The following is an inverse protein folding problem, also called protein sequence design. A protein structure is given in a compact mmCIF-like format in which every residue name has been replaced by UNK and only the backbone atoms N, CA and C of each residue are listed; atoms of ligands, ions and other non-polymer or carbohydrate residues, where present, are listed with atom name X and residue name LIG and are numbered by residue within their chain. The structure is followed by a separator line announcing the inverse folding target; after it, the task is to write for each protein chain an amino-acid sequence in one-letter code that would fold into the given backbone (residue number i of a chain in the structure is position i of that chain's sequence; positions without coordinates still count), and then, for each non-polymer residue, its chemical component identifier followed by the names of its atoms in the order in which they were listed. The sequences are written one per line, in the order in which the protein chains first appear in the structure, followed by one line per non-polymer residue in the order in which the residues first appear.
data_IF_806917624787
#
_entry.id   IF_806917624787
#
_cell.length_a   1.000
_cell.length_b   1.000
_cell.length_c   1.000
_cell.angle_alpha   90.00
_cell.angle_beta   90.00
_cell.angle_gamma   90.00
#
_symmetry.space_group_name_H-M   'P 1'
#
loop_
_entity.id
_entity.type
_entity.pdbx_description
1 polymer ?
#
# COMPACT_ATOMS: atom_id res chain seq x y z
N UNK A 1 28.45 -53.03 14.99
CA UNK A 1 29.65 -52.67 16.47
C UNK A 1 29.00 -51.43 16.98
N UNK A 2 28.05 -51.42 18.19
CA UNK A 2 28.36 -51.76 19.44
C UNK A 2 28.09 -50.16 20.22
N UNK A 3 27.06 -49.92 20.75
CA UNK A 3 26.47 -50.11 22.04
C UNK A 3 25.61 -49.32 22.85
N UNK A 4 24.72 -49.18 22.51
CA UNK A 4 23.37 -48.83 24.08
C UNK A 4 24.35 -48.53 25.18
N UNK A 5 23.74 -47.83 25.53
CA UNK A 5 23.35 -47.47 26.93
C UNK A 5 22.10 -46.55 27.79
N UNK A 6 21.19 -46.97 27.82
CA UNK A 6 19.83 -46.58 29.05
C UNK A 6 20.36 -46.63 30.05
N UNK A 7 20.22 -45.79 30.94
CA UNK A 7 19.52 -45.34 32.04
C UNK A 7 18.66 -44.35 32.93
N UNK A 8 17.62 -44.52 33.13
CA UNK A 8 16.90 -45.20 34.03
C UNK A 8 16.75 -44.34 35.68
N UNK A 9 15.52 -44.09 36.36
CA UNK A 9 15.77 -43.77 37.16
C UNK A 9 15.94 -42.25 38.47
N UNK A 10 15.38 -41.98 39.45
CA UNK A 10 14.24 -42.15 40.25
C UNK A 10 13.29 -41.02 40.42
N UNK A 11 12.38 -41.45 40.74
CA UNK A 11 11.15 -39.89 41.12
C UNK A 11 11.44 -40.65 42.68
N UNK A 12 11.30 -39.19 44.05
CA UNK A 12 10.04 -39.87 44.73
C UNK A 12 9.15 -38.56 44.88
N UNK A 13 8.39 -39.22 45.34
CA UNK A 13 6.59 -38.54 45.95
C UNK A 13 7.06 -38.59 47.07
N UNK A 14 6.38 -37.01 47.83
CA UNK A 14 6.26 -37.08 49.34
C UNK A 14 4.84 -35.67 49.07
N UNK A 15 3.96 -36.57 49.83
CA UNK A 15 2.74 -36.08 50.75
C UNK A 15 3.04 -35.81 52.23
N UNK A 16 2.27 -34.60 52.31
CA UNK A 16 2.14 -34.58 53.71
C UNK A 16 0.87 -33.26 53.85
N UNK A 17 -0.39 -33.14 53.96
CA UNK A 17 -1.21 -33.49 54.91
C UNK A 17 -2.22 -31.89 55.57
N UNK A 18 -3.36 -31.96 55.28
CA UNK A 18 -3.98 -30.65 56.27
C UNK A 18 -3.67 -30.50 57.68
N UNK A 19 -4.05 -29.34 57.92
CA UNK A 19 -4.63 -28.71 59.10
C UNK A 19 -6.02 -27.88 58.89
N UNK A 20 -6.98 -27.93 59.21
CA UNK A 20 -8.02 -26.87 59.43
C UNK A 20 -7.98 -26.38 60.60
N UNK A 21 -8.15 -25.33 60.95
CA UNK A 21 -9.71 -24.85 61.80
C UNK A 21 -9.45 -23.11 61.62
N UNK A 22 -10.20 -22.81 62.51
CA UNK A 22 -11.31 -21.66 62.13
C UNK A 22 -11.33 -20.15 63.43
N UNK A 23 -12.17 -19.23 62.85
CA UNK A 23 -12.71 -18.55 63.52
C UNK A 23 -11.55 -16.90 64.18
N UNK A 24 -12.27 -16.00 63.65
CA UNK A 24 -12.66 -14.93 64.11
C UNK A 24 -12.80 -13.42 63.73
N UNK A 25 -13.28 -13.20 63.14
CA UNK A 25 -13.50 -11.34 62.55
C UNK A 25 -13.48 -10.75 63.69
N UNK A 26 -12.63 -9.62 63.44
CA UNK A 26 -13.37 -8.52 63.83
C UNK A 26 -13.40 -7.40 63.00
N UNK A 27 -14.58 -6.92 62.77
CA UNK A 27 -14.51 -5.34 61.57
C UNK A 27 -13.30 -4.50 61.78
N UNK A 28 -13.57 -4.00 60.15
CA UNK A 28 -13.36 -2.60 59.71
C UNK A 28 -12.19 -1.63 59.50
N UNK A 29 -11.73 -2.17 58.54
CA UNK A 29 -10.99 -0.76 57.82
C UNK A 29 -11.23 -0.96 56.67
N UNK A 30 -11.52 0.30 55.91
CA UNK A 30 -12.12 0.80 54.81
C UNK A 30 -10.88 0.56 53.56
N UNK A 31 -10.45 -0.70 53.27
CA UNK A 31 -9.25 0.05 51.99
C UNK A 31 -10.03 0.15 50.93
N UNK A 32 -9.50 1.58 50.90
CA UNK A 32 -10.33 2.16 49.27
C UNK A 32 -9.20 1.51 48.94
N UNK A 33 -9.85 0.50 47.84
CA UNK A 33 -8.88 0.34 46.55
C UNK A 33 -7.97 1.32 46.06
N UNK A 34 -6.86 1.52 45.52
CA UNK A 34 -6.56 2.36 44.79
C UNK A 34 -7.10 2.42 43.44
N UNK A 35 -7.85 3.74 43.24
CA UNK A 35 -8.31 3.94 42.20
C UNK A 35 -7.60 3.30 40.82
N UNK A 36 -8.01 2.63 39.43
CA UNK A 36 -6.90 3.03 38.47
C UNK A 36 -6.55 4.20 38.24
N UNK A 37 -4.72 4.24 38.57
CA UNK A 37 -4.42 5.23 38.11
C UNK A 37 -4.78 5.32 36.38
N UNK A 38 -5.04 6.77 35.97
CA UNK A 38 -5.48 7.58 34.81
C UNK A 38 -3.91 7.74 33.65
N UNK A 39 -3.29 6.72 34.29
CA UNK A 39 -1.80 6.98 33.77
C UNK A 39 -1.96 5.69 32.60
N UNK A 40 -3.00 5.05 32.21
CA UNK A 40 -2.85 4.19 30.92
C UNK A 40 -3.45 4.73 29.84
N UNK A 41 -3.72 5.63 29.23
CA UNK A 41 -4.32 6.40 28.58
C UNK A 41 -3.26 7.66 27.92
N UNK A 42 -2.18 7.30 27.95
CA UNK A 42 -2.06 8.29 26.73
C UNK A 42 -1.91 7.30 25.48
N UNK A 43 -2.01 7.30 24.55
CA UNK A 43 -2.80 6.74 23.39
C UNK A 43 -1.40 6.62 22.72
N UNK A 44 -0.64 5.09 22.86
CA UNK A 44 0.01 4.65 21.93
C UNK A 44 -0.16 5.30 20.54
N UNK A 45 1.17 6.55 20.59
CA UNK A 45 1.13 7.32 18.72
C UNK A 45 1.62 6.17 18.56
N UNK A 46 0.62 6.07 17.55
CA UNK A 46 0.78 4.53 16.28
C UNK A 46 2.13 4.65 15.73
N UNK A 47 3.06 3.88 16.00
CA UNK A 47 4.46 3.85 15.35
C UNK A 47 4.48 3.70 13.54
N UNK A 48 5.07 4.54 13.29
CA UNK A 48 4.95 4.30 12.03
C UNK A 48 6.01 3.08 12.03
N UNK A 49 5.22 2.05 10.70
CA UNK A 49 5.86 0.58 10.81
C UNK A 49 5.72 -0.08 9.48
N UNK A 50 6.80 -0.62 8.73
CA UNK A 50 7.35 -1.16 7.23
C UNK A 50 5.86 -1.43 6.78
N UNK A 51 5.14 -2.52 7.34
CA UNK A 51 3.68 -2.49 7.22
C UNK A 51 2.64 -0.94 6.86
N UNK A 52 2.55 -0.74 7.42
CA UNK A 52 1.69 0.90 7.66
C UNK A 52 2.04 1.79 6.24
N UNK A 53 3.83 1.65 6.16
CA UNK A 53 4.53 2.54 5.12
C UNK A 53 3.88 1.79 3.80
N UNK A 54 3.94 0.44 3.72
CA UNK A 54 3.59 0.12 2.03
C UNK A 54 1.94 -0.18 2.28
N UNK A 55 1.38 0.22 2.81
CA UNK A 55 0.11 0.00 3.16
C UNK A 55 -0.54 1.15 2.18
N UNK A 56 0.01 2.23 1.67
CA UNK A 56 -0.58 2.94 1.23
C UNK A 56 0.17 4.02 0.53
N UNK A 57 -0.15 5.08 -0.68
CA UNK A 57 0.37 5.65 -1.40
C UNK A 57 0.50 7.35 -0.60
N UNK A 58 1.41 7.39 -0.62
CA UNK A 58 1.45 8.43 0.33
C UNK A 58 1.77 9.83 -0.91
N UNK A 59 0.83 10.74 -0.50
CA UNK A 59 0.38 11.93 -1.50
C UNK A 59 0.83 13.41 -0.89
N UNK A 60 1.92 13.96 -1.21
CA UNK A 60 1.98 15.18 -1.10
C UNK A 60 0.94 16.37 -0.44
N UNK A 61 0.63 16.27 0.56
CA UNK A 61 -0.58 17.49 0.99
C UNK A 61 0.45 18.88 1.34
N UNK A 62 1.42 19.03 2.24
CA UNK A 62 1.83 20.44 2.67
C UNK A 62 3.48 20.25 2.40
N UNK A 63 4.46 21.04 2.41
CA UNK A 63 5.61 21.17 2.63
C UNK A 63 6.23 22.39 3.01
N UNK A 64 6.88 22.89 3.93
CA UNK A 64 7.18 23.83 4.65
C UNK A 64 9.12 23.86 4.97
N UNK A 65 9.99 25.19 4.59
CA UNK A 65 11.07 25.06 4.90
C UNK A 65 11.36 25.11 6.40
N UNK A 66 12.63 25.48 6.66
CA UNK A 66 12.63 25.01 8.41
C UNK A 66 12.44 26.56 9.08
N UNK A 67 11.83 27.45 8.47
CA UNK A 67 11.53 28.65 8.23
C UNK A 67 9.63 29.09 8.09
N UNK A 68 8.99 27.54 7.77
CA UNK A 68 8.00 28.00 7.72
C UNK A 68 7.09 28.26 6.39
N UNK A 69 7.60 28.45 5.93
CA UNK A 69 7.67 29.15 4.65
C UNK A 69 7.08 28.15 3.76
N UNK A 70 5.95 28.30 2.64
CA UNK A 70 5.94 27.03 1.55
C UNK A 70 6.69 26.64 0.66
N UNK A 71 7.03 25.51 0.14
CA UNK A 71 8.34 25.05 -0.74
C UNK A 71 7.63 24.93 -1.51
N UNK A 72 7.18 26.02 -2.56
CA UNK A 72 6.53 26.13 -3.59
C UNK A 72 6.93 25.18 -5.24
N UNK A 73 8.36 24.89 -4.96
CA UNK A 73 8.99 24.09 -5.99
C UNK A 73 8.18 22.64 -5.92
N UNK A 74 7.59 22.05 -4.87
CA UNK A 74 7.21 21.22 -4.85
C UNK A 74 5.85 20.34 -5.17
N UNK A 75 4.76 21.82 -5.66
CA UNK A 75 3.92 21.59 -6.23
C UNK A 75 3.36 22.18 -7.26
N UNK A 76 4.39 22.02 -8.33
CA UNK A 76 4.25 22.18 -9.95
C UNK A 76 3.11 21.54 -10.67
N UNK A 77 2.78 20.52 -10.03
CA UNK A 77 1.35 20.40 -10.32
C UNK A 77 0.08 20.33 -9.43
N UNK A 78 -0.31 20.48 -9.29
CA UNK A 78 -2.16 21.12 -8.51
C UNK A 78 -2.45 19.72 -8.73
N UNK A 79 -3.05 18.97 -9.77
CA UNK A 79 -3.41 18.15 -9.69
C UNK A 79 -3.09 16.68 -9.86
N UNK A 80 -2.04 16.52 -9.36
CA UNK A 80 -1.07 15.19 -9.82
C UNK A 80 0.25 15.77 -8.36
N UNK A 81 -0.01 15.50 -7.33
CA UNK A 81 0.98 15.62 -6.28
C UNK A 81 1.82 15.06 -6.38
N UNK A 82 2.99 14.84 -6.01
CA UNK A 82 4.14 13.83 -5.67
C UNK A 82 3.83 12.70 -4.80
N UNK A 83 3.68 11.79 -5.05
CA UNK A 83 3.39 10.27 -4.45
C UNK A 83 4.45 9.60 -4.68
N UNK A 84 4.69 9.14 -3.05
CA UNK A 84 5.64 8.14 -2.54
C UNK A 84 4.95 6.67 -2.27
N UNK A 85 5.89 6.03 -2.51
CA UNK A 85 5.11 4.13 -3.11
C UNK A 85 5.98 3.27 -2.38
N UNK A 86 5.98 2.74 -1.19
CA UNK A 86 7.02 1.76 -0.88
C UNK A 86 6.65 0.12 -0.74
N UNK A 87 7.23 -0.36 -1.67
CA UNK A 87 7.28 -2.14 -1.22
C UNK A 87 8.66 -2.87 -1.76
N UNK A 88 8.46 -3.32 -0.71
CA UNK A 88 9.91 -4.63 -0.35
C UNK A 88 10.73 -3.75 0.60
N UNK A 89 12.03 -3.52 -0.02
CA UNK A 89 13.09 -2.36 0.56
C UNK A 89 13.04 -1.03 -0.31
N UNK A 90 12.14 -0.68 -1.07
CA UNK A 90 12.33 0.04 -2.41
C UNK A 90 11.13 1.34 -2.48
N UNK A 91 11.61 2.54 -2.58
CA UNK A 91 10.49 3.56 -2.63
C UNK A 91 10.97 3.87 -4.35
N UNK A 92 9.18 4.06 -4.64
CA UNK A 92 9.34 4.72 -5.98
C UNK A 92 8.42 6.03 -5.59
N UNK A 93 8.93 7.02 -6.40
CA UNK A 93 8.48 8.31 -5.99
C UNK A 93 7.59 9.13 -7.95
N UNK A 94 6.83 9.33 -7.80
CA UNK A 94 5.53 9.56 -9.13
C UNK A 94 5.09 11.14 -8.96
N UNK A 95 4.82 10.91 -10.72
CA UNK A 95 4.17 12.38 -10.56
C UNK A 95 4.92 13.93 -10.42
N UNK A 96 6.31 13.48 -10.79
CA UNK A 96 7.43 14.37 -11.19
C UNK A 96 7.57 14.07 -12.53
N UNK A 97 8.59 15.20 -13.23
CA UNK A 97 9.29 14.82 -14.35
C UNK A 97 9.45 13.41 -15.16
N UNK A 98 10.57 12.99 -13.73
CA UNK A 98 11.09 11.74 -14.16
C UNK A 98 10.61 10.89 -12.77
N UNK A 99 10.66 9.87 -13.77
CA UNK A 99 10.36 8.46 -12.42
C UNK A 99 11.79 8.66 -11.75
N UNK A 100 11.55 8.86 -10.26
CA UNK A 100 12.20 8.19 -9.59
C UNK A 100 12.72 7.19 -8.65
N UNK A 101 13.35 6.38 -7.61
CA UNK A 101 13.39 5.30 -7.10
C UNK A 101 14.84 4.81 -6.27
N UNK A 102 14.65 4.41 -5.24
CA UNK A 102 16.12 3.94 -4.35
C UNK A 102 15.53 2.89 -3.56
N UNK A 103 16.75 2.40 -2.52
CA UNK A 103 16.07 1.47 -1.38
C UNK A 103 16.04 2.53 -0.63
N UNK A 104 15.63 2.52 0.55
CA UNK A 104 14.69 2.93 1.86
C UNK A 104 14.98 1.24 2.80
N UNK A 105 15.39 2.27 4.29
CA UNK A 105 15.41 1.65 5.55
C UNK A 105 14.53 2.50 6.45
N UNK A 106 13.85 1.59 7.32
CA UNK A 106 12.80 2.13 8.56
C UNK A 106 13.56 2.07 9.73
N UNK A 107 13.73 2.47 10.41
CA UNK A 107 14.47 1.95 12.09
C UNK A 107 14.39 3.56 12.77
N UNK A 108 14.21 2.67 14.07
CA UNK A 108 13.85 4.19 15.09
C UNK A 108 13.34 5.23 15.11
N UNK A 109 12.35 5.37 14.07
CA UNK A 109 11.38 6.65 13.82
C UNK A 109 12.16 7.41 12.91
N UNK A 110 13.30 6.80 12.00
CA UNK A 110 14.07 7.40 11.16
C UNK A 110 13.71 6.56 9.40
N UNK A 111 13.20 7.35 8.59
CA UNK A 111 13.75 6.76 6.87
C UNK A 111 14.87 7.09 6.62
N UNK A 112 15.73 6.24 5.99
CA UNK A 112 16.81 6.36 5.56
C UNK A 112 16.42 6.02 4.03
N UNK A 113 16.77 6.78 2.97
CA UNK A 113 16.52 6.78 1.89
C UNK A 113 17.80 6.70 0.83
N UNK A 114 18.38 5.55 0.22
CA UNK A 114 19.28 5.59 -0.70
C UNK A 114 18.95 6.78 -1.87
N UNK A 115 20.85 6.90 -2.39
CA UNK A 115 21.08 7.57 -3.54
C UNK A 115 19.79 7.18 -4.63
N UNK A 116 19.30 8.10 -5.06
CA UNK A 116 17.85 7.54 -5.83
C UNK A 116 18.27 7.37 -7.42
N UNK A 117 18.29 6.58 -8.20
CA UNK A 117 17.80 6.55 -9.51
C UNK A 117 16.79 7.10 -10.20
N UNK A 118 16.90 8.33 -11.21
CA UNK A 118 15.82 8.65 -11.99
C UNK A 118 15.71 8.54 -13.85
N UNK A 119 15.04 8.40 -13.87
CA UNK A 119 14.90 8.56 -15.57
C UNK A 119 15.37 9.51 -16.39
N UNK A 120 15.75 9.85 -17.46
CA UNK A 120 16.36 10.81 -17.88
C UNK A 120 15.29 11.78 -19.41
N UNK A 121 13.94 12.05 -18.86
CA UNK A 121 13.43 12.58 -20.01
C UNK A 121 13.55 13.88 -19.46
N UNK A 122 13.31 14.87 -20.74
CA UNK A 122 13.46 15.94 -21.34
C UNK A 122 12.09 16.73 -21.00
N UNK A 123 11.56 17.41 -19.92
CA UNK A 123 10.15 17.52 -19.88
C UNK A 123 9.81 19.39 -20.33
N UNK A 124 9.13 19.85 -21.27
CA UNK A 124 8.65 20.76 -21.60
C UNK A 124 8.62 21.82 -20.56
N UNK A 125 8.10 21.31 -19.60
CA UNK A 125 8.05 22.41 -18.48
C UNK A 125 9.26 22.43 -17.11
N UNK A 126 9.53 23.11 -17.62
CA UNK A 126 11.00 24.05 -16.24
C UNK A 126 10.55 23.66 -15.05
N UNK A 127 9.56 23.90 -14.38
CA UNK A 127 9.22 23.61 -13.22
C UNK A 127 8.71 22.13 -12.92
N UNK A 128 8.50 21.61 -13.89
CA UNK A 128 8.89 19.80 -13.23
C UNK A 128 10.13 19.36 -13.31
N UNK A 129 11.06 20.55 -14.04
CA UNK A 129 12.34 19.53 -14.41
C UNK A 129 12.83 20.05 -12.73
N UNK A 130 12.29 21.47 -12.40
CA UNK A 130 12.67 22.15 -11.05
C UNK A 130 12.25 21.25 -9.88
N UNK A 131 10.86 20.28 -10.01
CA UNK A 131 10.13 19.86 -9.25
C UNK A 131 11.05 18.48 -8.79
N UNK A 132 12.14 17.82 -9.86
CA UNK A 132 12.30 16.27 -10.24
C UNK A 132 14.10 16.90 -8.55
N UNK A 133 14.15 18.28 -8.92
CA UNK A 133 15.99 18.42 -7.93
C UNK A 133 15.14 18.46 -6.52
N UNK A 134 13.64 19.36 -6.70
CA UNK A 134 13.48 19.68 -4.81
C UNK A 134 13.27 18.54 -4.25
N UNK A 135 12.70 17.30 -5.18
CA UNK A 135 12.13 16.11 -4.11
C UNK A 135 13.67 15.30 -4.05
N UNK A 136 14.53 15.61 -5.13
CA UNK A 136 15.78 14.42 -5.19
C UNK A 136 16.48 14.86 -3.29
N UNK A 137 16.56 16.19 -3.84
CA UNK A 137 17.40 17.05 -2.23
C UNK A 137 16.74 16.59 -1.23
N UNK A 138 15.75 16.24 -1.03
CA UNK A 138 14.82 16.22 0.20
C UNK A 138 15.08 15.36 0.95
N UNK A 139 14.32 14.39 -0.45
CA UNK A 139 14.04 12.98 0.08
C UNK A 139 15.47 11.63 -0.06
N UNK A 140 16.74 12.23 -0.32
CA UNK A 140 17.57 11.37 0.03
C UNK A 140 18.30 11.70 1.30
N UNK A 141 18.46 10.58 1.59
CA UNK A 141 19.35 10.69 2.81
C UNK A 141 18.50 10.13 4.53
N UNK A 142 19.11 10.15 5.35
CA UNK A 142 18.10 10.65 7.19
C UNK A 142 17.28 11.10 7.11
N UNK A 143 15.47 10.53 7.02
CA UNK A 143 14.49 11.33 7.97
C UNK A 143 13.61 11.16 8.94
N UNK A 144 13.43 11.61 9.93
CA UNK A 144 12.49 11.85 10.79
C UNK A 144 11.60 11.92 10.27
N UNK A 145 10.83 10.55 10.97
CA UNK A 145 9.29 10.08 10.49
C UNK A 145 8.13 10.65 11.66
N UNK A 146 7.20 10.81 11.48
CA UNK A 146 5.99 10.96 12.50
C UNK A 146 4.47 10.68 11.98
N UNK A 147 3.94 10.01 13.00
CA UNK A 147 2.25 9.84 12.30
C UNK A 147 1.31 10.51 12.77
N UNK A 148 1.08 10.92 12.14
CA UNK A 148 0.34 12.66 12.72
C UNK A 148 -1.41 11.70 13.12
N UNK A 149 -2.65 12.12 14.14
CA UNK A 149 -3.71 11.84 14.18
C UNK A 149 -4.76 11.13 12.84
N UNK A 150 -4.73 11.81 12.02
CA UNK A 150 -5.51 11.51 10.71
C UNK A 150 -4.15 10.18 9.79
N UNK A 151 -3.55 9.36 10.57
CA UNK A 151 -2.58 8.80 9.67
C UNK A 151 -1.68 9.30 8.84
N UNK A 152 -1.32 10.74 8.44
CA UNK A 152 -0.79 11.60 7.79
C UNK A 152 0.99 11.04 8.12
N UNK A 153 1.42 10.71 7.18
CA UNK A 153 2.92 10.66 7.38
C UNK A 153 3.96 11.92 7.12
N UNK A 154 4.67 12.61 8.35
CA UNK A 154 5.44 13.59 8.30
C UNK A 154 7.08 13.27 8.46
N UNK A 155 8.13 13.67 7.33
CA UNK A 155 9.02 13.67 7.26
C UNK A 155 10.08 14.97 7.40
N UNK A 156 10.70 15.21 7.83
CA UNK A 156 11.61 16.27 8.88
C UNK A 156 13.19 15.81 8.14
N UNK A 157 13.57 16.58 7.31
CA UNK A 157 14.98 16.93 6.51
C UNK A 157 15.50 17.29 7.94
N UNK A 158 17.31 17.09 7.91
CA UNK A 158 17.81 17.04 8.39
C UNK A 158 18.50 19.02 8.05
N UNK A 159 17.49 19.75 6.89
CA UNK A 159 17.72 21.20 7.41
C UNK A 159 16.39 21.41 8.00
N UNK A 160 15.45 21.33 8.27
CA UNK A 160 14.46 21.46 9.26
C UNK A 160 13.39 21.48 8.77
N UNK A 161 13.26 21.21 6.46
CA UNK A 161 12.39 21.05 6.10
C UNK A 161 11.61 20.11 6.58
N UNK A 162 9.85 20.46 6.31
CA UNK A 162 8.77 19.86 6.79
C UNK A 162 7.94 19.41 5.50
N UNK A 163 7.91 17.69 5.44
CA UNK A 163 6.95 17.31 4.18
C UNK A 163 6.00 16.45 4.61
N UNK A 164 4.40 16.76 4.82
CA UNK A 164 3.26 16.24 5.26
C UNK A 164 2.67 15.51 3.91
N UNK A 165 2.51 14.24 4.19
CA UNK A 165 1.59 13.02 2.72
C UNK A 165 0.43 12.77 3.83
N UNK A 166 -0.63 12.60 2.83
CA UNK A 166 -1.61 11.96 2.98
C UNK A 166 -1.76 10.59 2.45
N UNK A 167 -1.86 9.24 3.46
CA UNK A 167 -2.32 8.07 2.79
C UNK A 167 -3.33 7.86 1.93
N UNK A 168 -3.40 7.37 0.95
CA UNK A 168 -4.25 6.57 -0.31
C UNK A 168 -4.10 5.12 -0.28
N UNK A 169 -5.01 3.98 0.51
CA UNK A 169 -4.83 3.04 0.43
C UNK A 169 -4.54 2.07 -0.48
N UNK A 170 -3.14 1.38 -0.56
CA UNK A 170 -3.14 0.80 -1.85
C UNK A 170 -3.96 -0.36 -2.08
N UNK A 171 -4.16 -1.18 -3.20
CA UNK A 171 -5.20 -2.13 -3.27
C UNK A 171 -5.02 -3.03 -2.43
N UNK A 172 -4.17 -3.86 -1.54
CA UNK A 172 -4.09 -4.89 -0.93
C UNK A 172 -4.26 -4.53 0.44
N UNK A 173 -4.51 -3.52 0.59
CA UNK A 173 -4.69 -2.63 1.64
C UNK A 173 -6.65 -2.44 1.81
N UNK A 174 -6.92 -2.09 1.00
CA UNK A 174 -8.42 -1.81 0.64
C UNK A 174 -9.79 -3.60 0.25
N UNK A 175 -8.67 -4.35 -0.53
CA UNK A 175 -9.36 -5.27 -0.54
C UNK A 175 -8.77 -6.57 0.10
N UNK A 176 -7.90 -6.32 1.19
CA UNK A 176 -7.51 -7.28 2.35
C UNK A 176 -6.37 -8.55 2.22
N UNK A 177 -5.29 -8.06 0.58
CA UNK A 177 -4.30 -9.34 -0.06
C UNK A 177 -4.17 -8.61 -0.76
N UNK A 178 -3.25 -9.82 -1.70
CA UNK A 178 -2.53 -9.75 -2.99
C UNK A 178 -3.85 -10.35 -3.33
N UNK A 179 -3.99 -9.25 -4.87
CA UNK A 179 -5.00 -9.58 -6.02
C UNK A 179 -4.25 -10.44 -6.92
N UNK A 180 -4.92 -11.68 -7.47
CA UNK A 180 -4.74 -12.22 -8.49
C UNK A 180 -4.10 -11.73 -9.71
N UNK A 181 -2.91 -12.01 -10.36
CA UNK A 181 -2.80 -11.24 -11.60
C UNK A 181 -3.41 -11.99 -12.54
N UNK A 182 -3.95 -11.22 -13.50
CA UNK A 182 -4.86 -11.73 -14.76
C UNK A 182 -4.37 -10.86 -15.79
N UNK A 183 -4.25 -11.50 -16.99
CA UNK A 183 -4.01 -10.57 -18.24
C UNK A 183 -5.53 -10.72 -19.18
N UNK A 184 -6.09 -9.41 -19.35
CA UNK A 184 -6.83 -8.99 -19.99
C UNK A 184 -6.54 -8.50 -21.52
N UNK A 185 -7.02 -8.85 -22.90
CA UNK A 185 -6.51 -8.29 -23.73
C UNK A 185 -8.08 -7.24 -24.16
N UNK A 186 -8.02 -6.42 -24.20
CA UNK A 186 -8.87 -5.12 -24.65
C UNK A 186 -9.12 -4.92 -25.86
N UNK A 187 -10.14 -5.40 -26.37
CA UNK A 187 -10.12 -4.74 -27.74
C UNK A 187 -9.80 -3.29 -27.94
N UNK A 188 -9.99 -3.22 -29.49
CA UNK A 188 -9.97 -1.24 -29.68
C UNK A 188 -10.99 -1.02 -30.16
N UNK A 189 -12.23 -1.49 -29.61
CA UNK A 189 -13.74 -0.87 -30.15
C UNK A 189 -14.35 -1.76 -28.91
N UNK A 190 -15.52 -0.71 -27.86
CA UNK A 190 -16.26 -1.06 -27.21
C UNK A 190 -17.09 -1.94 -27.82
N UNK A 191 -18.34 -1.79 -27.08
CA UNK A 191 -19.64 -2.80 -28.14
C UNK A 191 -21.30 -2.21 -27.26
N UNK A 192 -22.13 -2.37 -27.78
CA UNK A 192 -23.62 -2.34 -27.15
C UNK A 192 -23.58 -3.34 -26.16
N UNK A 193 -23.84 -3.46 -24.68
CA UNK A 193 -24.32 -4.55 -24.01
C UNK A 193 -25.60 -4.81 -23.26
N UNK A 194 -26.04 -5.72 -23.03
CA UNK A 194 -27.37 -5.58 -22.18
C UNK A 194 -26.65 -5.12 -20.46
N UNK A 195 -27.88 -4.13 -19.92
CA UNK A 195 -27.66 -3.34 -18.98
C UNK A 195 -28.91 -2.76 -18.49
N UNK A 196 -29.81 -3.52 -17.61
CA UNK A 196 -30.90 -3.21 -16.76
C UNK A 196 -31.50 -1.64 -16.38
N UNK A 197 -30.25 -0.92 -16.33
CA UNK A 197 -30.57 0.31 -15.70
C UNK A 197 -30.36 1.16 -16.74
N UNK A 198 -29.34 1.03 -17.58
CA UNK A 198 -28.33 2.57 -18.80
C UNK A 198 -28.53 1.17 -19.87
N UNK A 199 -29.51 2.29 -20.71
CA UNK A 199 -30.22 1.83 -22.27
C UNK A 199 -28.87 2.40 -22.71
N UNK A 200 -28.42 1.39 -23.98
CA UNK A 200 -27.13 1.81 -24.54
C UNK A 200 -25.92 1.79 -23.96
N UNK A 201 -25.26 1.45 -23.31
CA UNK A 201 -24.42 0.92 -22.28
C UNK A 201 -23.61 0.23 -23.48
N UNK A 202 -22.10 0.63 -22.95
CA UNK A 202 -21.22 0.26 -24.20
C UNK A 202 -20.26 -0.02 -22.81
N UNK A 203 -19.85 -1.59 -23.09
CA UNK A 203 -18.84 -2.38 -22.66
C UNK A 203 -18.09 -2.40 -22.98
N UNK A 204 -16.46 -2.64 -22.71
CA UNK A 204 -15.24 -3.10 -23.02
C UNK A 204 -15.32 -4.53 -23.87
N UNK A 205 -14.76 -4.82 -24.60
CA UNK A 205 -14.81 -6.73 -24.80
C UNK A 205 -13.26 -6.84 -24.46
N UNK A 206 -13.44 -7.94 -23.61
CA UNK A 206 -11.78 -8.36 -22.75
C UNK A 206 -11.65 -10.24 -23.34
N UNK A 207 -10.70 -10.17 -23.33
CA UNK A 207 -10.57 -11.62 -23.16
C UNK A 207 -9.27 -12.37 -22.52
N UNK A 208 -9.56 -13.08 -21.56
CA UNK A 208 -7.95 -13.63 -20.74
C UNK A 208 -6.95 -14.25 -21.71
N UNK A 209 -5.60 -13.89 -21.47
CA UNK A 209 -4.66 -14.03 -21.84
C UNK A 209 -3.80 -14.75 -20.63
N UNK A 210 -3.01 -15.48 -21.37
CA UNK A 210 -1.95 -16.78 -20.70
C UNK A 210 -0.39 -16.59 -20.43
N UNK A 211 0.06 -16.42 -19.80
CA UNK A 211 1.59 -16.58 -20.32
C UNK A 211 2.46 -16.96 -19.05
N UNK A 212 3.45 -17.75 -19.34
CA UNK A 212 4.05 -18.51 -18.19
C UNK A 212 5.05 -17.48 -17.76
N UNK A 213 5.83 -18.03 -16.62
CA UNK A 213 6.88 -17.18 -16.02
C UNK A 213 7.99 -16.43 -16.73
N UNK A 214 8.14 -17.33 -18.06
CA UNK A 214 9.06 -16.74 -18.63
C UNK A 214 8.43 -15.44 -19.49
N UNK A 215 7.05 -15.05 -19.39
CA UNK A 215 6.35 -13.83 -20.00
C UNK A 215 5.91 -14.49 -21.39
N UNK A 216 5.74 -15.29 -21.97
CA UNK A 216 5.46 -16.19 -23.23
C UNK A 216 4.26 -16.97 -23.19
N UNK A 217 3.56 -16.06 -23.93
CA UNK A 217 2.17 -16.83 -24.41
C UNK A 217 1.59 -17.60 -24.18
N UNK A 218 0.79 -18.57 -23.82
CA UNK A 218 0.54 -19.87 -23.77
C UNK A 218 -0.77 -20.43 -23.86
N UNK A 219 -0.99 -21.51 -24.87
CA UNK A 219 -2.28 -21.33 -25.63
C UNK A 219 -3.17 -20.35 -26.35
N UNK A 220 -4.30 -20.55 -26.48
CA UNK A 220 -5.21 -19.71 -27.58
C UNK A 220 -5.71 -18.62 -26.17
N UNK A 221 -6.08 -17.62 -27.05
CA UNK A 221 -6.49 -16.69 -25.81
C UNK A 221 -8.08 -17.17 -25.66
N UNK A 222 -8.62 -16.65 -24.43
CA UNK A 222 -9.95 -16.93 -24.52
C UNK A 222 -10.96 -16.57 -24.95
N UNK A 223 -12.48 -16.67 -25.18
CA UNK A 223 -13.49 -16.30 -25.74
C UNK A 223 -13.78 -15.00 -25.75
N UNK A 224 -13.90 -13.76 -26.30
CA UNK A 224 -14.58 -12.28 -26.15
C UNK A 224 -15.69 -12.33 -25.27
N UNK A 225 -15.46 -11.46 -24.26
CA UNK A 225 -16.65 -11.64 -23.27
C UNK A 225 -16.92 -9.85 -23.31
N UNK A 226 -18.20 -9.51 -22.90
CA UNK A 226 -18.69 -7.94 -22.57
C UNK A 226 -18.07 -7.81 -21.04
N UNK A 227 -17.46 -7.23 -20.49
CA UNK A 227 -16.60 -6.46 -19.53
C UNK A 227 -17.69 -5.69 -19.13
N UNK A 228 -17.93 -5.81 -17.70
CA UNK A 228 -19.24 -5.10 -17.06
C UNK A 228 -18.32 -4.30 -16.21
N UNK A 229 -17.25 -5.03 -15.15
CA UNK A 229 -17.07 -3.67 -14.35
C UNK A 229 -15.86 -3.08 -14.65
N UNK A 230 -15.01 -1.98 -14.14
CA UNK A 230 -14.29 -0.83 -14.22
C UNK A 230 -12.99 -1.74 -13.99
N UNK A 231 -11.81 -1.02 -14.73
CA UNK A 231 -10.46 -1.39 -14.26
C UNK A 231 -9.92 -0.52 -14.00
N UNK A 232 -9.62 0.06 -12.45
CA UNK A 232 -9.23 1.05 -11.81
C UNK A 232 -7.65 1.47 -12.53
N UNK A 233 -7.61 2.41 -12.64
CA UNK A 233 -6.49 3.31 -13.56
C UNK A 233 -6.18 2.89 -15.28
N UNK A 234 -6.86 2.31 -15.47
CA UNK A 234 -6.98 2.15 -17.03
C UNK A 234 -8.29 2.66 -17.88
N UNK A 235 -7.82 3.49 -18.75
CA UNK A 235 -8.61 4.49 -19.68
C UNK A 235 -8.92 4.26 -20.83
N UNK A 236 -9.66 3.40 -21.59
CA UNK A 236 -9.82 2.96 -22.45
C UNK A 236 -9.72 3.86 -24.01
N UNK A 237 -9.17 4.09 -24.80
CA UNK A 237 -8.74 4.86 -25.93
C UNK A 237 -9.73 3.99 -27.12
N UNK A 238 -10.85 4.56 -27.89
CA UNK A 238 -11.02 4.18 -28.84
C UNK A 238 -9.94 3.79 -30.26
N UNK A 239 -9.81 2.62 -30.37
CA UNK A 239 -8.82 2.62 -31.87
C UNK A 239 -8.42 1.79 -31.80
N UNK A 240 -7.36 1.39 -30.11
CA UNK A 240 -6.20 0.97 -29.53
C UNK A 240 -6.94 -0.26 -28.56
N UNK A 241 -5.89 -1.18 -29.49
CA UNK A 241 -6.43 -2.68 -28.34
C UNK A 241 -5.02 -2.66 -27.40
N UNK A 242 -5.25 -3.06 -26.52
CA UNK A 242 -4.11 -2.95 -24.97
C UNK A 242 -4.34 -5.01 -24.45
N UNK A 243 -2.69 -4.98 -24.32
CA UNK A 243 -2.88 -6.36 -23.52
C UNK A 243 -2.91 -5.57 -21.98
N UNK A 244 -3.33 -5.72 -21.19
CA UNK A 244 -3.22 -5.56 -19.74
C UNK A 244 -2.91 -6.13 -18.67
N UNK A 245 -1.93 -5.76 -17.93
CA UNK A 245 -2.03 -7.11 -16.50
C UNK A 245 -2.64 -6.39 -15.32
N UNK A 246 -3.46 -6.61 -14.81
CA UNK A 246 -4.45 -6.50 -13.75
C UNK A 246 -4.60 -7.53 -12.82
N UNK A 247 -4.37 -6.69 -11.67
CA UNK A 247 -4.80 -7.54 -9.95
C UNK A 247 -5.79 -7.49 -10.25
N UNK A 248 -6.94 -8.95 -9.87
CA UNK A 248 -8.17 -8.70 -9.91
C UNK A 248 -8.55 -9.91 -8.39
N UNK A 249 -8.97 -8.58 -7.18
CA UNK A 249 -9.40 -8.94 -5.86
C UNK A 249 -11.02 -9.34 -6.17
N UNK A 250 -11.33 -10.20 -4.55
CA UNK A 250 -12.43 -10.44 -4.87
C UNK A 250 -12.84 -10.21 -3.04
N UNK A 251 -13.71 -9.26 -3.80
CA UNK A 251 -14.78 -8.10 -2.43
C UNK A 251 -15.59 -9.23 -1.45
N UNK A 252 -15.10 -9.41 -0.58
CA UNK A 252 -15.61 -10.20 0.71
C UNK A 252 -17.02 -10.33 0.80
N UNK A 253 -17.90 -9.13 0.74
CA UNK A 253 -19.42 -8.50 0.96
C UNK A 253 -19.87 -7.80 -0.60
N UNK A 254 -19.90 -7.62 -1.26
CA UNK A 254 -20.17 -7.19 -2.39
C UNK A 254 -21.90 -7.00 -2.32
N UNK A 255 -22.10 -5.60 -2.48
CA UNK A 255 -23.47 -4.79 -2.40
C UNK A 255 -24.27 -5.81 -3.19
N UNK A 256 -25.69 -5.76 -2.93
CA UNK A 256 -26.51 -6.42 -3.76
C UNK A 256 -26.60 -6.15 -5.71
N UNK A 257 -25.81 -6.24 -6.61
CA UNK A 257 -26.03 -7.11 -8.11
C UNK A 257 -25.06 -5.79 -8.62
N UNK A 258 -23.85 -5.77 -7.29
CA UNK A 258 -22.46 -5.81 -7.83
C UNK A 258 -21.80 -6.68 -8.13
N UNK A 259 -20.30 -6.43 -8.49
CA UNK A 259 -19.33 -7.12 -9.09
C UNK A 259 -18.91 -7.97 -8.04
N UNK A 260 -18.68 -9.11 -7.44
CA UNK A 260 -17.67 -9.48 -6.24
C UNK A 260 -16.05 -9.71 -6.99
N UNK A 261 -16.06 -8.86 -8.06
CA UNK A 261 -14.57 -8.36 -8.05
C UNK A 261 -14.11 -7.38 -8.21
N UNK A 262 -12.79 -6.86 -8.29
CA UNK A 262 -12.71 -5.41 -8.30
C UNK A 262 -11.32 -5.89 -9.30
N UNK A 263 -10.87 -4.96 -10.26
CA UNK A 263 -9.85 -5.19 -11.05
C UNK A 263 -8.93 -3.83 -10.75
N UNK A 264 -7.96 -3.91 -10.63
CA UNK A 264 -6.85 -2.66 -10.56
C UNK A 264 -5.55 -3.04 -11.62
N UNK A 265 -5.59 -2.19 -12.52
CA UNK A 265 -4.29 -1.89 -13.32
C UNK A 265 -3.20 -2.29 -12.71
N UNK A 266 -2.36 -2.68 -13.02
CA UNK A 266 -1.05 -3.03 -12.65
C UNK A 266 0.03 -2.54 -13.37
N UNK A 267 -0.35 -3.23 -14.98
CA UNK A 267 0.56 -2.17 -16.21
C UNK A 267 0.08 -2.66 -17.47
N UNK A 268 0.46 -1.74 -18.41
CA UNK A 268 -0.06 -1.87 -19.80
C UNK A 268 0.95 -3.18 -20.32
N UNK A 269 0.91 -3.99 -21.08
CA UNK A 269 1.68 -4.79 -21.53
C UNK A 269 2.15 -5.21 -23.07
N UNK A 270 1.49 -4.64 -23.96
CA UNK A 270 0.93 -4.57 -25.39
C UNK A 270 0.17 -3.18 -25.42
N UNK A 271 0.36 -2.51 -26.50
CA UNK A 271 -0.96 -1.36 -26.88
C UNK A 271 -0.62 -1.58 -28.88
N UNK A 272 -1.56 -1.25 -29.50
CA UNK A 272 -1.36 -1.67 -31.12
C UNK A 272 -3.01 -0.72 -31.72
N UNK A 273 -2.25 0.09 -32.52
CA UNK A 273 -3.23 0.82 -33.09
C UNK A 273 -4.37 -0.03 -34.14
N UNK A 274 -5.35 -0.32 -34.38
CA UNK A 274 -6.12 -0.95 -34.82
C UNK A 274 -6.83 -0.09 -35.87
N UNK A 275 -6.53 0.07 -36.97
CA UNK A 275 -7.92 0.92 -38.25
C UNK A 275 -8.75 0.11 -38.63
N UNK A 276 -9.66 0.74 -38.12
CA UNK A 276 -11.07 0.26 -38.74
C UNK A 276 -10.96 -0.47 -40.08
#
# INVERSE_FOLDING_TARGET
MNRTRTLMLILPLALMAACSNPSTAPAGRDDLAPAPTAAADQAAVARLDVQRLQGSHWRLDSATDAGGKRIDALFARADKPVTLDFKDDRIAISNTCNRMGGGYTLADGSLTISPMASTMMACTDKHLMALDQAVGSRLEGALKTELGDAGQLTLRTANGDVLVFTPEPTAETRYGGEGETVFLEVAAQTKPCPHPMIRDKQCLQTREIRYDANGIKQGEPGEWQNFYDVIEGYTHEDGVRNVVRVKRYTIANPPADASSNAYVLDMVVESANETK
#
